data_IF_715922467260
#
_entry.id   IF_715922467260
#
_cell.length_a   1.000
_cell.length_b   1.000
_cell.length_c   1.000
_cell.angle_alpha   90.00
_cell.angle_beta   90.00
_cell.angle_gamma   90.00
#
_symmetry.space_group_name_H-M   'P 1'
#
loop_
_entity.id
_entity.type
_entity.pdbx_description
1 polymer ?
#
# COMPACT_ATOMS: atom_id res chain seq x y z
N UNK A 1 0.89 -11.37 24.71
CA UNK A 1 0.55 -12.27 23.58
C UNK A 1 1.02 -10.96 22.26
N UNK A 2 1.79 -11.86 21.60
CA UNK A 2 2.71 -10.78 20.19
C UNK A 2 2.19 -9.67 19.75
N UNK A 3 3.25 -8.35 20.25
CA UNK A 3 3.63 -7.42 19.55
C UNK A 3 3.72 -7.60 18.30
N UNK A 4 3.24 -8.35 17.64
CA UNK A 4 3.23 -8.42 15.64
C UNK A 4 3.27 -6.44 15.24
N UNK A 5 4.63 -6.27 15.20
CA UNK A 5 4.86 -4.69 15.29
C UNK A 5 4.24 -4.46 13.40
N UNK A 6 3.32 -3.60 13.84
CA UNK A 6 2.75 -3.01 12.86
C UNK A 6 3.55 -2.66 11.13
N UNK A 7 4.92 -2.79 11.41
CA UNK A 7 5.52 -2.32 10.51
C UNK A 7 6.18 -3.19 9.22
N UNK A 8 5.85 -4.31 9.79
CA UNK A 8 6.46 -5.85 8.37
C UNK A 8 4.81 -6.65 8.30
N UNK A 9 3.64 -6.21 8.72
CA UNK A 9 2.23 -6.14 7.92
C UNK A 9 2.29 -7.15 6.43
N UNK A 10 3.12 -6.55 5.35
CA UNK A 10 3.13 -6.92 4.47
C UNK A 10 4.63 -6.18 3.76
N UNK A 11 5.37 -7.24 2.99
CA UNK A 11 6.33 -6.57 1.84
C UNK A 11 5.99 -5.50 1.50
N UNK A 12 7.24 -4.78 0.89
CA UNK A 12 7.28 -3.12 0.07
C UNK A 12 6.87 -3.82 -0.90
N UNK A 13 5.91 -3.37 -1.70
CA UNK A 13 5.71 -3.51 -3.19
C UNK A 13 5.35 -2.29 -4.18
N UNK A 14 5.37 -2.24 -5.71
CA UNK A 14 5.12 -1.30 -6.55
C UNK A 14 4.07 -1.10 -7.34
N UNK A 15 3.24 -0.28 -6.75
CA UNK A 15 2.11 0.32 -7.15
C UNK A 15 1.95 0.65 -8.59
N UNK A 16 1.35 0.33 -9.80
CA UNK A 16 1.22 1.24 -11.14
C UNK A 16 -0.08 2.30 -11.00
N UNK A 17 0.71 3.24 -10.14
CA UNK A 17 -0.39 4.06 -10.19
C UNK A 17 0.03 5.70 -11.15
N UNK A 18 0.80 5.37 -12.14
CA UNK A 18 1.30 6.39 -12.73
C UNK A 18 -0.08 6.64 -14.13
N UNK A 19 -0.64 4.90 -14.42
CA UNK A 19 -1.65 4.76 -15.44
C UNK A 19 -3.25 5.48 -15.21
N UNK A 20 -3.34 5.55 -13.97
CA UNK A 20 -5.46 6.16 -13.57
C UNK A 20 -4.67 7.06 -12.77
N UNK A 21 -3.71 7.42 -12.09
CA UNK A 21 -3.67 8.05 -10.63
C UNK A 21 -4.19 7.89 -9.56
N UNK A 22 -4.34 6.77 -9.63
CA UNK A 22 -5.07 6.18 -8.43
C UNK A 22 -4.39 4.60 -8.38
N UNK A 23 -4.46 3.98 -7.27
CA UNK A 23 -4.16 2.60 -6.70
C UNK A 23 -4.23 2.19 -5.47
N UNK A 24 -4.67 0.87 -5.65
CA UNK A 24 -5.42 0.35 -4.08
C UNK A 24 -4.14 -0.82 -3.62
N UNK A 25 -3.37 -0.69 -2.31
CA UNK A 25 -2.58 -1.98 -1.99
C UNK A 25 -3.20 -3.38 -1.57
N UNK A 26 -2.88 -4.32 -2.57
CA UNK A 26 -3.66 -5.58 -2.13
C UNK A 26 -3.55 -6.33 -1.23
N UNK A 27 -2.54 -6.17 -0.23
CA UNK A 27 -2.29 -6.53 0.94
C UNK A 27 -3.05 -5.79 2.07
N UNK A 28 -2.77 -4.48 2.28
CA UNK A 28 -3.69 -3.89 3.43
C UNK A 28 -5.08 -2.79 3.11
N UNK A 29 -5.20 -2.79 1.50
CA UNK A 29 -6.00 -2.41 0.96
C UNK A 29 -5.81 -0.34 1.41
N UNK A 30 -4.78 0.01 1.77
CA UNK A 30 -4.80 1.50 1.46
C UNK A 30 -4.97 2.26 -0.02
N UNK A 31 -5.80 3.10 -0.24
CA UNK A 31 -5.84 3.84 -1.20
C UNK A 31 -4.81 4.82 -1.49
N UNK A 32 -4.26 4.92 -2.80
CA UNK A 32 -3.32 5.69 -3.01
C UNK A 32 -3.87 6.74 -4.26
N UNK A 33 -3.69 7.90 -4.19
CA UNK A 33 -3.83 9.04 -5.53
C UNK A 33 -2.52 9.79 -5.68
N UNK A 34 -2.37 9.83 -6.86
CA UNK A 34 -1.54 10.73 -7.38
C UNK A 34 -1.84 12.01 -7.24
N UNK A 35 -1.08 13.00 -6.47
CA UNK A 35 -1.28 14.26 -6.37
C UNK A 35 -0.52 15.11 -7.25
N UNK A 36 -1.37 15.99 -8.19
CA UNK A 36 -0.48 17.02 -9.22
C UNK A 36 -0.06 18.05 -8.79
#
# INVERSE_FOLDING_TARGET
MDSMSLWNSHPRVYLPIEATGKAKCPYCGADYVLKS
#
